data_IF_560714640428
#
_entry.id   IF_560714640428
#
_cell.length_a   1.000
_cell.length_b   1.000
_cell.length_c   1.000
_cell.angle_alpha   90.00
_cell.angle_beta   90.00
_cell.angle_gamma   90.00
#
_symmetry.space_group_name_H-M   'P 1'
#
loop_
_entity.id
_entity.type
_entity.pdbx_description
1 polymer ?
#
# COMPACT_ATOMS: atom_id res chain seq x y z
N UNK A 1 19.65 8.09 38.76
CA UNK A 1 17.92 8.12 38.62
C UNK A 1 17.64 8.99 37.84
N UNK A 2 18.15 10.89 38.01
CA UNK A 2 18.24 11.67 36.97
C UNK A 2 18.38 11.91 35.76
N UNK A 3 20.01 11.62 35.13
CA UNK A 3 20.56 11.23 34.34
C UNK A 3 19.86 10.10 33.28
N UNK A 4 19.17 9.12 33.70
CA UNK A 4 18.28 8.16 32.96
C UNK A 4 17.31 8.36 32.72
N UNK A 5 16.87 9.21 33.46
CA UNK A 5 15.41 9.70 33.20
C UNK A 5 15.00 10.88 31.98
N UNK A 6 16.41 11.76 31.90
CA UNK A 6 16.73 12.43 30.85
C UNK A 6 16.87 12.00 29.78
N UNK A 7 17.66 11.41 29.42
CA UNK A 7 17.72 9.88 28.72
C UNK A 7 16.68 9.33 27.84
N UNK A 8 15.87 8.63 28.87
CA UNK A 8 14.65 8.40 28.68
C UNK A 8 13.94 9.07 28.13
N UNK A 9 13.27 10.11 28.54
CA UNK A 9 12.89 11.58 28.21
C UNK A 9 13.01 11.78 26.79
N UNK A 10 14.22 12.00 26.10
CA UNK A 10 14.97 12.72 25.22
C UNK A 10 14.49 11.44 24.11
N UNK A 11 14.76 10.16 24.20
CA UNK A 11 14.82 8.88 23.61
C UNK A 11 13.55 8.79 23.26
N UNK A 12 12.64 9.03 23.85
CA UNK A 12 10.94 8.68 23.77
C UNK A 12 10.52 10.58 23.09
N UNK A 13 11.30 11.04 23.21
CA UNK A 13 10.99 12.66 22.17
C UNK A 13 11.28 12.31 21.02
N UNK A 14 12.82 11.69 20.91
CA UNK A 14 13.46 11.66 19.35
C UNK A 14 12.23 10.55 18.50
N UNK A 15 12.00 9.38 19.28
CA UNK A 15 10.60 8.42 18.47
C UNK A 15 9.32 9.05 18.45
N UNK A 16 8.89 9.83 18.95
CA UNK A 16 7.46 10.27 19.08
C UNK A 16 7.69 12.03 17.67
N UNK A 17 8.86 12.25 17.61
CA UNK A 17 9.69 12.80 16.23
C UNK A 17 9.08 12.30 15.50
N UNK A 18 10.26 11.23 15.45
CA UNK A 18 10.34 10.59 14.27
C UNK A 18 8.79 9.68 13.35
N UNK A 19 7.91 9.58 14.24
CA UNK A 19 6.67 9.05 13.84
C UNK A 19 6.22 9.92 13.38
N UNK A 20 6.01 11.61 13.46
CA UNK A 20 5.28 12.51 13.30
C UNK A 20 5.91 12.51 11.42
N UNK A 21 7.02 12.70 11.48
CA UNK A 21 8.11 13.18 10.47
C UNK A 21 7.90 12.03 9.24
N UNK A 22 8.06 10.88 9.81
CA UNK A 22 8.20 9.71 8.72
C UNK A 22 6.92 10.35 8.19
N UNK A 23 5.54 9.95 8.27
CA UNK A 23 4.30 10.04 7.10
C UNK A 23 4.43 11.44 6.63
N UNK A 24 5.05 12.52 6.35
CA UNK A 24 5.26 14.04 6.28
C UNK A 24 6.68 13.60 4.84
N UNK A 25 7.43 12.86 5.36
CA UNK A 25 8.48 13.82 4.65
C UNK A 25 8.48 11.96 3.53
N UNK A 26 8.20 11.14 3.66
CA UNK A 26 8.17 9.95 3.00
C UNK A 26 6.86 9.90 1.87
N UNK A 27 6.18 10.69 2.10
CA UNK A 27 4.93 10.24 1.58
C UNK A 27 5.16 9.99 -0.23
N UNK A 28 5.90 11.17 -0.93
CA UNK A 28 6.14 11.49 -2.16
C UNK A 28 6.86 9.98 -2.71
N UNK A 29 7.85 9.51 -2.00
CA UNK A 29 8.48 8.27 -2.04
C UNK A 29 8.09 6.99 -1.91
N UNK A 30 6.78 6.73 -1.12
CA UNK A 30 5.95 5.61 -1.00
C UNK A 30 5.07 5.55 -1.63
N UNK A 31 4.81 6.90 -1.97
CA UNK A 31 3.19 6.14 -3.51
C UNK A 31 4.28 6.37 -5.03
N UNK A 32 5.54 6.74 -4.83
CA UNK A 32 6.27 6.85 -6.12
C UNK A 32 6.29 5.31 -6.46
N UNK A 33 6.83 4.69 -5.15
CA UNK A 33 7.30 3.45 -4.87
C UNK A 33 6.07 2.30 -5.26
N UNK A 34 5.24 2.44 -4.25
CA UNK A 34 3.61 1.54 -4.58
C UNK A 34 3.29 1.38 -6.56
N UNK A 35 3.41 2.90 -6.77
CA UNK A 35 2.91 2.98 -8.15
C UNK A 35 3.82 1.98 -9.12
N UNK A 36 5.05 2.51 -9.03
CA UNK A 36 6.11 1.67 -9.83
C UNK A 36 6.25 0.53 -9.58
N UNK A 37 5.79 -0.31 -8.40
CA UNK A 37 5.52 -1.90 -8.04
C UNK A 37 4.59 -2.19 -8.59
N UNK A 38 3.66 -1.82 -8.50
CA UNK A 38 1.94 -1.98 -9.19
C UNK A 38 2.38 -2.20 -10.63
N UNK A 39 3.04 -0.97 -11.62
CA UNK A 39 2.46 -0.82 -12.85
C UNK A 39 3.90 -1.86 -13.44
N UNK A 40 4.76 -2.47 -12.47
CA UNK A 40 6.12 -3.42 -12.96
C UNK A 40 5.32 -4.87 -12.49
N UNK A 41 4.43 -4.91 -11.80
CA UNK A 41 4.40 -6.46 -11.37
C UNK A 41 2.62 -6.71 -12.04
N UNK A 42 1.72 -5.79 -12.61
CA UNK A 42 0.39 -5.81 -13.29
C UNK A 42 0.31 -5.56 -14.83
N UNK A 43 0.02 -6.42 -14.82
CA UNK A 43 -0.57 -5.76 -17.01
C UNK A 43 -1.48 -4.66 -16.24
N UNK A 44 -1.85 -3.63 -15.48
CA UNK A 44 -2.75 -3.05 -15.67
C UNK A 44 -2.04 -1.51 -14.92
N UNK A 45 -2.64 -0.39 -15.05
CA UNK A 45 -2.24 1.03 -14.11
C UNK A 45 -3.12 1.14 -12.96
N UNK A 46 -1.64 1.48 -12.12
CA UNK A 46 -2.61 1.79 -10.57
C UNK A 46 -2.31 3.16 -10.33
N UNK A 47 -3.70 4.10 -9.98
CA UNK A 47 -3.64 5.66 -9.69
C UNK A 47 -4.23 5.88 -8.47
N UNK A 48 -4.38 6.55 -7.85
CA UNK A 48 -4.89 7.26 -6.63
C UNK A 48 -4.22 8.57 -6.90
N UNK A 49 -5.61 9.30 -5.63
CA UNK A 49 -5.48 10.99 -5.45
C UNK A 49 -4.40 11.27 -4.43
N UNK A 50 -4.56 10.48 -3.42
CA UNK A 50 -3.88 10.93 -2.19
C UNK A 50 -3.65 9.56 -1.38
N UNK A 51 -2.51 9.50 -0.26
CA UNK A 51 -1.99 8.11 -0.16
C UNK A 51 -2.15 9.23 1.72
N UNK A 52 -2.67 8.46 2.69
CA UNK A 52 -2.52 8.58 3.83
C UNK A 52 -1.96 7.83 5.19
N UNK A 53 -1.17 7.97 5.57
CA UNK A 53 -0.38 6.82 6.65
C UNK A 53 -0.72 7.48 8.15
N UNK A 54 -0.96 6.26 8.95
CA UNK A 54 -1.52 6.59 10.40
C UNK A 54 -0.91 5.42 11.17
N UNK A 55 -0.60 5.68 12.28
CA UNK A 55 0.62 4.63 13.08
C UNK A 55 0.10 4.99 14.09
N UNK A 56 -0.99 6.20 14.82
CA UNK A 56 -1.03 6.72 16.20
C UNK A 56 -2.57 5.69 16.32
N UNK A 57 -3.43 5.38 15.79
CA UNK A 57 -4.52 4.78 15.66
C UNK A 57 -5.06 3.46 16.05
N UNK A 58 -4.01 2.90 15.36
CA UNK A 58 -3.96 1.19 15.62
C UNK A 58 -2.58 0.55 16.13
N UNK A 59 -1.74 1.17 16.76
CA UNK A 59 -0.52 1.21 16.96
C UNK A 59 -0.57 -0.20 17.40
N UNK A 60 0.27 -1.49 18.00
CA UNK A 60 1.83 -1.11 16.91
C UNK A 60 1.50 -1.86 15.15
N UNK A 61 0.03 -1.16 14.47
CA UNK A 61 0.25 -1.23 12.82
C UNK A 61 0.25 -0.50 12.87
N UNK A 62 0.46 -0.05 11.34
CA UNK A 62 0.62 1.06 10.25
C UNK A 62 -0.42 0.92 9.88
N UNK A 63 -1.47 1.99 9.85
CA UNK A 63 -2.44 2.01 8.48
C UNK A 63 -2.06 2.89 7.44
N UNK A 64 -2.05 2.16 5.92
CA UNK A 64 -2.03 3.47 4.33
C UNK A 64 -3.37 3.15 4.28
N UNK A 65 -3.62 4.17 3.77
CA UNK A 65 -4.95 4.83 2.94
C UNK A 65 -4.92 5.12 1.63
N UNK A 66 -5.34 4.42 0.56
CA UNK A 66 -5.45 5.32 -0.59
C UNK A 66 -6.41 5.67 -1.47
N UNK A 67 -6.40 7.22 -1.65
CA UNK A 67 -7.69 7.90 -2.04
C UNK A 67 -8.20 7.53 -3.31
N UNK A 68 -9.59 7.59 -3.73
CA UNK A 68 -10.04 7.51 -5.07
C UNK A 68 -9.33 6.27 -6.12
N UNK A 69 -8.89 5.42 -5.41
CA UNK A 69 -7.77 4.64 -6.07
C UNK A 69 -8.52 3.60 -7.79
N UNK A 70 -8.16 3.80 -8.65
CA UNK A 70 -8.13 3.34 -10.21
C UNK A 70 -7.13 2.51 -10.34
N UNK A 71 -7.92 1.16 -10.71
CA UNK A 71 -6.66 -0.08 -11.51
C UNK A 71 -7.41 0.23 -13.13
N UNK A 72 -6.67 0.80 -14.08
CA UNK A 72 -6.87 0.65 -15.42
C UNK A 72 -6.20 -0.61 -16.24
N UNK A 73 -6.63 -1.08 -16.78
CA UNK A 73 -6.13 -2.41 -17.62
C UNK A 73 -5.54 -1.53 -18.79
N UNK A 74 -4.48 -2.52 -19.33
CA UNK A 74 -3.81 -2.33 -20.39
C UNK A 74 -4.29 -3.12 -21.44
N UNK A 75 -3.14 -3.27 -22.51
CA UNK A 75 -4.25 -4.01 -23.84
C UNK A 75 -4.26 -5.49 -22.99
N UNK A 76 -5.24 -6.12 -23.51
CA UNK A 76 -6.53 -5.76 -24.46
C UNK A 76 -7.61 -5.39 -24.11
N UNK A 77 -7.49 -4.93 -22.83
CA UNK A 77 -8.75 -4.15 -22.25
C UNK A 77 -8.66 -3.13 -22.30
N UNK A 78 -7.51 -2.40 -22.96
CA UNK A 78 -7.16 -1.01 -22.89
C UNK A 78 -8.47 0.11 -23.04
N UNK A 79 -8.43 1.06 -22.02
CA UNK A 79 -9.58 2.26 -21.66
C UNK A 79 -10.28 2.18 -20.77
N UNK A 80 -10.74 0.82 -20.25
CA UNK A 80 -11.37 0.05 -19.32
C UNK A 80 -10.78 -0.20 -17.83
N UNK A 81 -11.86 0.59 -17.32
CA UNK A 81 -11.25 0.47 -15.60
C UNK A 81 -11.64 -0.89 -14.46
N UNK A 82 -10.85 -1.77 -14.40
CA UNK A 82 -10.90 -2.86 -13.94
C UNK A 82 -11.72 -2.66 -12.54
N UNK A 83 -10.92 -1.80 -11.87
CA UNK A 83 -11.34 -1.25 -10.55
C UNK A 83 -11.24 0.17 -9.83
N UNK A 84 -12.40 0.98 -9.79
CA UNK A 84 -13.06 2.19 -8.54
C UNK A 84 -13.03 2.03 -7.84
N UNK A 85 -12.01 2.63 -6.48
CA UNK A 85 -12.83 2.83 -5.10
C UNK A 85 -12.81 3.61 -4.76
N UNK A 86 -13.43 4.48 -4.10
CA UNK A 86 -13.13 5.69 -3.33
C UNK A 86 -12.17 5.58 -2.17
N UNK A 87 -12.25 4.56 -1.39
CA UNK A 87 -10.90 4.73 -0.83
C UNK A 87 -10.50 2.98 -0.09
N UNK A 88 -9.13 2.67 -0.35
CA UNK A 88 -8.55 1.39 0.25
C UNK A 88 -7.88 1.96 0.94
N UNK A 89 -8.25 1.07 2.65
CA UNK A 89 -7.66 0.87 3.77
C UNK A 89 -6.77 -0.30 3.72
N UNK A 90 -5.23 -0.60 4.37
CA UNK A 90 -5.12 -1.33 4.86
C UNK A 90 -4.17 -1.42 6.27
N UNK A 91 -3.83 -2.04 7.19
CA UNK A 91 -3.16 -2.06 8.49
C UNK A 91 -1.98 -3.58 8.34
N UNK A 92 -1.21 -2.56 8.60
CA UNK A 92 0.33 -4.27 8.58
C UNK A 92 0.52 -3.70 9.55
N UNK A 93 1.03 -5.13 10.47
CA UNK A 93 2.00 -5.26 11.55
C UNK A 93 3.29 -4.92 11.55
N UNK A 94 3.45 -3.59 12.07
CA UNK A 94 5.33 -3.02 12.06
C UNK A 94 6.02 -3.91 12.36
N UNK A 95 6.01 -4.85 13.39
CA UNK A 95 7.40 -5.86 13.70
C UNK A 95 6.92 -6.70 12.51
N UNK A 96 6.42 -6.90 11.77
CA UNK A 96 6.34 -7.79 10.26
C UNK A 96 7.58 -7.74 9.58
N UNK A 97 7.61 -5.89 9.42
CA UNK A 97 8.37 -4.97 8.67
C UNK A 97 9.63 -5.45 8.71
N UNK A 98 10.43 -5.89 10.16
CA UNK A 98 11.46 -5.47 10.56
C UNK A 98 11.78 -7.26 10.71
N UNK A 99 11.31 -7.69 10.92
CA UNK A 99 11.36 -9.41 11.49
C UNK A 99 11.67 -10.21 10.51
N UNK A 100 12.24 -10.11 9.14
CA UNK A 100 12.75 -10.55 8.48
C UNK A 100 11.64 -11.95 8.08
N UNK A 101 10.55 -11.97 8.90
CA UNK A 101 9.26 -13.11 8.50
C UNK A 101 8.54 -12.62 7.47
N UNK A 102 7.55 -13.13 7.13
CA UNK A 102 6.52 -12.88 5.96
C UNK A 102 5.91 -11.39 6.61
N UNK A 103 5.49 -10.98 5.34
CA UNK A 103 4.66 -9.47 5.99
C UNK A 103 3.16 -9.94 6.60
N UNK A 104 2.76 -9.24 7.94
CA UNK A 104 1.38 -9.79 8.05
C UNK A 104 0.47 -8.38 8.05
N UNK A 105 -0.62 -8.94 7.62
CA UNK A 105 -1.88 -7.34 6.78
C UNK A 105 -2.56 -8.34 7.96
N UNK A 106 -2.96 -7.57 8.59
CA UNK A 106 -4.02 -7.12 9.85
C UNK A 106 -5.47 -7.19 9.04
N UNK A 107 -5.97 -6.15 8.24
CA UNK A 107 -6.73 -6.00 7.83
C UNK A 107 -6.80 -5.17 6.70
N UNK A 108 -7.71 -5.35 5.74
CA UNK A 108 -8.00 -4.76 4.62
C UNK A 108 -9.61 -4.11 4.20
N UNK A 109 -9.84 -2.52 3.54
CA UNK A 109 -11.22 -2.58 3.44
C UNK A 109 -11.51 -1.19 2.60
N UNK A 110 -12.46 -1.76 1.29
CA UNK A 110 -12.89 -1.43 0.21
C UNK A 110 -13.98 -0.48 0.53
N UNK A 111 -13.79 1.02 0.13
CA UNK A 111 -14.92 1.45 0.36
C UNK A 111 -15.56 1.63 -0.96
N UNK A 112 -17.20 1.73 -1.22
CA UNK A 112 -17.57 1.88 -2.38
C UNK A 112 -16.95 1.15 -3.58
N UNK A 113 -16.42 0.06 -3.61
CA UNK A 113 -15.92 -0.57 -4.54
C UNK A 113 -16.60 -1.11 -6.14
N UNK A 114 -16.13 -0.20 -7.05
CA UNK A 114 -16.90 -0.88 -8.51
C UNK A 114 -15.84 -1.63 -9.13
N UNK A 115 -16.04 -2.63 -9.54
CA UNK A 115 -15.61 -3.60 -10.55
C UNK A 115 -16.34 -3.77 -12.02
N UNK A 116 -15.18 -3.75 -12.66
CA UNK A 116 -15.84 -4.26 -14.17
C UNK A 116 -15.14 -5.27 -14.41
N UNK A 117 -15.34 -6.68 -14.84
CA UNK A 117 -15.18 -7.90 -14.78
C UNK A 117 -15.75 -8.29 -16.07
N UNK A 118 -14.54 -8.42 -17.54
CA UNK A 118 -15.19 -8.73 -18.64
C UNK A 118 -14.49 -10.14 -19.22
N UNK A 119 -14.94 -10.77 -19.57
CA UNK A 119 -14.38 -12.11 -20.12
C UNK A 119 -14.76 -12.50 -21.49
N UNK A 120 -13.82 -12.49 -22.33
CA UNK A 120 -13.58 -12.39 -24.08
C UNK A 120 -14.12 -14.38 -23.93
N UNK A 121 -13.92 -13.83 -25.42
CA UNK A 121 -14.85 -15.37 -26.57
C UNK A 121 -13.39 -16.49 -25.90
N UNK A 122 -12.30 -16.04 -26.04
CA UNK A 122 -10.93 -17.12 -25.99
C UNK A 122 -10.68 -17.16 -24.45
N UNK A 123 -11.71 -17.07 -23.46
CA UNK A 123 -11.62 -17.29 -22.41
C UNK A 123 -10.67 -16.67 -21.40
N UNK A 124 -9.88 -15.31 -21.95
CA UNK A 124 -9.09 -14.49 -21.69
C UNK A 124 -9.89 -13.54 -20.97
N UNK A 125 -9.35 -13.24 -19.29
CA UNK A 125 -10.37 -12.09 -18.75
C UNK A 125 -9.80 -10.91 -17.97
N UNK A 126 -9.93 -9.59 -17.63
CA UNK A 126 -9.32 -8.86 -17.39
C UNK A 126 -9.41 -8.26 -15.57
N UNK A 127 -9.37 -9.25 -15.02
CA UNK A 127 -8.90 -9.60 -14.01
C UNK A 127 -7.97 -10.42 -14.28
N UNK A 128 -7.17 -10.80 -14.96
CA UNK A 128 -6.22 -11.67 -14.99
C UNK A 128 -4.97 -11.00 -15.46
N UNK A 129 -4.55 -9.89 -14.70
CA UNK A 129 -3.10 -8.99 -14.50
C UNK A 129 -2.20 -9.18 -13.91
N UNK A 130 -2.11 -10.13 -13.64
CA UNK A 130 -0.52 -10.66 -13.01
C UNK A 130 -0.24 -10.68 -13.98
N UNK A 131 1.50 -10.00 -14.08
CA UNK A 131 2.60 -10.28 -15.07
C UNK A 131 3.11 -11.70 -14.47
N UNK A 132 3.21 -12.73 -15.32
CA UNK A 132 3.91 -14.38 -15.49
C UNK A 132 5.41 -13.99 -14.84
N UNK A 133 5.34 -14.61 -13.51
CA UNK A 133 6.00 -14.20 -12.76
C UNK A 133 7.86 -14.53 -13.78
N UNK A 134 8.50 -12.69 -13.55
CA UNK A 134 9.74 -12.83 -13.83
C UNK A 134 10.11 -14.10 -12.63
N UNK A 135 10.79 -14.99 -13.21
CA UNK A 135 11.02 -16.19 -12.15
C UNK A 135 12.29 -14.91 -11.21
N UNK A 136 12.12 -15.46 -9.86
CA UNK A 136 13.12 -15.57 -9.12
C UNK A 136 13.92 -16.46 -9.02
N UNK A 137 15.34 -15.97 -10.16
CA UNK A 137 16.06 -17.17 -10.21
C UNK A 137 16.77 -17.18 -8.69
N UNK A 138 16.92 -18.23 -8.33
CA UNK A 138 17.45 -18.65 -6.79
C UNK A 138 18.49 -17.93 -6.65
#
# INVERSE_FOLDING_TARGET
>A
MKKLLLIAGLALAVVVLALIAIPIFFKDDIVALIKREANKNLNATLEFEDLGLNLFQNFPALTVNLEKLSLVNRAPFAGDTLVALKNFETSINLMSLFGGGPLEIRSFTLTEPRLQLIMLQDSTANWDIMQAAAQEQP
#
